data_IF_479158232168
#
_entry.id   IF_479158232168
#
_cell.length_a   1.000
_cell.length_b   1.000
_cell.length_c   1.000
_cell.angle_alpha   90.00
_cell.angle_beta   90.00
_cell.angle_gamma   90.00
#
_symmetry.space_group_name_H-M   'P 1'
#
loop_
_entity.id
_entity.type
_entity.pdbx_description
1 polymer ?
#
# COMPACT_ATOMS: atom_id res chain seq x y z
N UNK A 1 8.82 -89.10 21.46
CA UNK A 1 7.38 -87.87 20.79
C UNK A 1 8.21 -86.82 21.62
N UNK A 2 8.68 -85.70 20.74
CA UNK A 2 9.38 -84.76 21.36
C UNK A 2 8.82 -82.93 21.04
N UNK A 3 8.17 -82.66 21.68
CA UNK A 3 7.44 -81.99 21.37
C UNK A 3 8.40 -80.17 21.43
N UNK A 4 8.44 -79.50 20.62
CA UNK A 4 9.23 -78.28 20.33
C UNK A 4 8.24 -77.17 20.90
N UNK A 5 8.84 -76.55 21.76
CA UNK A 5 7.99 -74.99 22.29
C UNK A 5 8.80 -74.04 21.24
N UNK A 6 8.10 -73.39 20.46
CA UNK A 6 8.83 -72.17 19.63
C UNK A 6 8.05 -70.45 20.71
N UNK A 7 9.63 -69.92 21.12
CA UNK A 7 9.28 -68.62 22.40
C UNK A 7 9.25 -67.54 21.05
N UNK A 8 8.12 -67.22 21.24
CA UNK A 8 8.15 -66.02 20.35
C UNK A 8 8.76 -64.50 21.16
N UNK A 9 9.41 -64.28 20.79
CA UNK A 9 10.04 -62.56 20.98
C UNK A 9 9.32 -61.99 20.20
N UNK A 10 8.13 -60.62 21.04
CA UNK A 10 7.91 -60.22 20.69
C UNK A 10 8.92 -58.62 20.88
N UNK A 11 9.37 -57.77 20.19
CA UNK A 11 9.98 -56.96 20.08
C UNK A 11 9.44 -55.45 20.07
N UNK A 12 9.10 -55.09 21.35
CA UNK A 12 8.23 -53.55 21.13
C UNK A 12 9.23 -52.88 20.59
N UNK A 13 8.97 -52.06 19.30
CA UNK A 13 9.33 -50.48 18.78
C UNK A 13 9.27 -49.75 19.11
N UNK A 14 9.72 -48.92 20.48
CA UNK A 14 10.06 -48.20 20.81
C UNK A 14 10.00 -46.64 19.84
N UNK A 15 8.90 -46.19 18.86
CA UNK A 15 8.63 -44.57 18.19
C UNK A 15 8.87 -43.45 18.99
N UNK A 16 9.99 -43.06 19.42
CA UNK A 16 10.37 -41.79 19.76
C UNK A 16 9.94 -41.01 18.86
N UNK A 17 8.60 -40.30 19.13
CA UNK A 17 8.16 -39.38 18.52
C UNK A 17 8.99 -37.92 18.81
N UNK A 18 9.95 -37.26 17.97
CA UNK A 18 10.58 -35.91 18.09
C UNK A 18 9.40 -35.18 17.44
N UNK A 19 8.73 -34.51 18.55
CA UNK A 19 7.81 -33.24 18.82
C UNK A 19 8.86 -32.18 18.22
N UNK A 20 8.68 -31.75 16.81
CA UNK A 20 9.14 -30.29 16.36
C UNK A 20 8.78 -29.26 16.83
N UNK A 21 9.51 -28.49 17.52
CA UNK A 21 8.96 -27.26 18.02
C UNK A 21 8.08 -26.43 17.13
N UNK A 22 7.24 -26.01 17.30
CA UNK A 22 5.78 -25.04 16.74
C UNK A 22 6.55 -23.69 16.88
N UNK A 23 7.14 -23.57 15.58
CA UNK A 23 7.78 -22.23 15.68
C UNK A 23 6.24 -21.08 15.68
N UNK A 24 6.17 -20.56 16.65
CA UNK A 24 5.12 -19.55 17.12
C UNK A 24 5.53 -18.17 15.85
N UNK A 25 4.00 -18.50 15.02
CA UNK A 25 4.31 -17.46 13.69
C UNK A 25 4.74 -15.93 14.53
N UNK A 26 5.37 -14.96 14.02
CA UNK A 26 5.62 -13.94 14.57
C UNK A 26 4.24 -13.15 14.72
N UNK A 27 4.39 -12.10 15.52
CA UNK A 27 3.13 -11.21 15.99
C UNK A 27 2.72 -10.42 14.47
N UNK A 28 1.99 -10.12 14.39
CA UNK A 28 1.31 -9.47 13.49
C UNK A 28 1.79 -7.97 13.35
N UNK A 29 1.98 -7.22 12.64
CA UNK A 29 3.07 -6.06 11.98
C UNK A 29 1.53 -4.77 13.04
N UNK A 30 2.10 -4.05 13.34
CA UNK A 30 0.93 -2.55 13.87
C UNK A 30 1.23 -1.43 12.71
N UNK A 31 0.16 -1.09 12.30
CA UNK A 31 0.25 0.29 11.01
C UNK A 31 -1.03 0.87 11.47
N UNK A 32 -0.25 2.58 11.51
CA UNK A 32 -1.23 3.72 11.86
C UNK A 32 -1.48 4.03 10.59
N UNK A 33 -2.65 4.47 10.83
CA UNK A 33 -3.63 5.06 9.49
C UNK A 33 -3.80 6.18 9.94
N UNK A 34 -3.24 7.17 8.95
CA UNK A 34 -3.91 8.45 9.32
C UNK A 34 -4.68 9.11 7.75
N UNK A 35 -5.64 9.50 8.40
CA UNK A 35 -6.50 10.17 7.12
C UNK A 35 -7.49 11.49 7.25
N UNK A 36 -6.57 12.30 8.40
CA UNK A 36 -6.66 13.65 8.56
C UNK A 36 -6.34 14.77 7.81
N UNK A 37 -6.92 15.59 6.86
CA UNK A 37 -6.83 16.50 5.69
C UNK A 37 -6.99 18.06 6.39
N UNK A 38 -5.78 18.79 5.97
CA UNK A 38 -5.93 20.32 5.96
C UNK A 38 -6.10 20.84 5.02
N UNK A 39 -6.90 20.22 3.58
CA UNK A 39 -7.62 20.73 2.28
C UNK A 39 -8.55 20.33 2.36
N UNK A 40 -8.62 19.97 0.97
CA UNK A 40 -10.09 18.90 0.51
C UNK A 40 -10.09 17.70 1.32
N UNK A 41 -11.29 17.38 2.22
CA UNK A 41 -11.57 15.61 2.73
C UNK A 41 -12.43 15.22 1.35
N UNK A 42 -12.03 13.55 1.42
CA UNK A 42 -12.72 12.89 -0.02
C UNK A 42 -13.92 12.14 0.69
N UNK A 43 -14.81 12.09 -0.07
CA UNK A 43 -15.71 11.28 0.94
C UNK A 43 -16.11 10.01 0.89
N UNK A 44 -14.93 9.32 0.08
CA UNK A 44 -14.23 8.23 0.36
C UNK A 44 -13.66 7.23 1.54
N UNK A 45 -12.91 8.45 2.66
CA UNK A 45 -12.04 8.34 3.92
C UNK A 45 -12.99 7.25 4.44
N UNK A 46 -14.29 7.45 5.10
CA UNK A 46 -14.72 6.22 5.91
C UNK A 46 -14.60 4.83 5.61
N UNK A 47 -14.35 4.79 3.98
CA UNK A 47 -15.06 3.63 3.22
C UNK A 47 -13.56 3.23 3.15
N UNK A 48 -12.13 4.31 3.20
CA UNK A 48 -10.53 3.05 2.93
C UNK A 48 -10.64 3.04 4.61
N UNK A 49 -10.60 3.59 5.35
CA UNK A 49 -11.09 3.09 6.67
C UNK A 49 -11.44 1.87 6.85
N UNK A 50 -12.95 1.65 6.49
CA UNK A 50 -13.54 0.41 6.62
C UNK A 50 -12.41 -0.70 6.33
N UNK A 51 -12.14 -0.55 5.14
CA UNK A 51 -11.53 -1.42 3.84
C UNK A 51 -10.46 -1.84 4.78
N UNK A 52 -9.41 -1.08 5.04
CA UNK A 52 -7.89 -0.89 5.55
C UNK A 52 -8.07 -2.00 6.96
N UNK A 53 -9.42 -1.84 7.62
CA UNK A 53 -9.39 -2.17 8.63
C UNK A 53 -9.96 -3.93 8.49
N UNK A 54 -10.71 -4.13 6.95
CA UNK A 54 -11.23 -5.81 6.78
C UNK A 54 -10.02 -6.20 6.43
N UNK A 55 -9.54 -5.58 5.40
CA UNK A 55 -7.76 -6.38 4.82
C UNK A 55 -6.54 -6.58 5.86
N UNK A 56 -6.77 -5.84 7.28
CA UNK A 56 -6.13 -5.91 8.41
C UNK A 56 -6.77 -7.55 9.03
N UNK A 57 -7.72 -7.75 9.57
CA UNK A 57 -8.67 -8.76 9.87
C UNK A 57 -8.40 -9.87 9.27
N UNK A 58 -8.93 -10.04 8.08
CA UNK A 58 -8.44 -10.77 7.02
C UNK A 58 -6.95 -11.31 6.49
N UNK A 59 -6.56 -10.56 6.60
CA UNK A 59 -4.74 -11.02 6.12
C UNK A 59 -3.96 -11.71 7.45
N UNK A 60 -4.34 -11.27 8.61
CA UNK A 60 -3.76 -11.19 10.01
C UNK A 60 -2.11 -10.85 9.95
N UNK A 61 -1.97 -10.35 9.21
CA UNK A 61 -0.48 -10.49 8.58
C UNK A 61 -0.11 -8.61 9.14
N UNK A 62 -1.21 -8.18 9.50
CA UNK A 62 -1.11 -6.68 10.70
C UNK A 62 -2.15 -6.12 11.12
N UNK A 63 -2.40 -5.14 12.31
CA UNK A 63 -3.52 -4.41 12.90
C UNK A 63 -3.40 -2.96 12.76
N UNK A 64 -4.31 -2.04 12.47
CA UNK A 64 -4.53 -0.73 12.59
C UNK A 64 -4.83 0.02 13.80
N UNK A 65 -4.24 1.00 13.73
CA UNK A 65 -4.71 2.01 15.09
C UNK A 65 -4.82 3.13 13.48
N UNK A 66 -6.02 3.85 14.38
CA UNK A 66 -6.57 5.14 13.31
C UNK A 66 -5.98 6.87 13.70
N UNK A 67 -5.62 7.47 13.36
CA UNK A 67 -5.32 8.87 13.04
C UNK A 67 -6.45 9.43 12.38
N UNK A 68 -7.54 10.34 13.00
CA UNK A 68 -8.84 10.86 12.21
C UNK A 68 -8.91 12.30 12.68
N UNK A 69 -8.32 12.94 13.96
CA UNK A 69 -8.35 14.37 14.21
C UNK A 69 -6.77 14.47 14.38
N UNK A 70 -6.84 15.91 14.45
CA UNK A 70 -5.26 17.16 15.06
C UNK A 70 -4.70 16.62 16.59
N UNK A 71 -5.95 16.55 17.49
CA UNK A 71 -5.50 15.69 18.48
C UNK A 71 -5.25 13.80 18.67
N UNK A 72 -5.83 13.47 17.80
CA UNK A 72 -5.18 11.93 17.39
C UNK A 72 -3.20 12.35 16.49
N UNK A 73 -3.46 13.21 15.91
CA UNK A 73 -2.30 13.92 15.45
C UNK A 73 -1.34 13.50 16.99
N UNK A 74 -1.70 14.86 17.86
CA UNK A 74 -0.67 15.45 19.28
C UNK A 74 -0.53 13.98 19.66
N UNK A 75 -1.15 12.92 20.22
CA UNK A 75 -1.01 11.88 21.09
C UNK A 75 -0.36 10.91 20.20
N UNK A 76 -0.82 10.30 19.36
CA UNK A 76 -0.28 9.18 18.54
C UNK A 76 0.86 9.16 17.96
N UNK A 77 1.09 10.54 17.76
CA UNK A 77 2.52 10.55 16.43
C UNK A 77 3.76 11.07 17.04
N UNK A 78 3.91 11.63 18.29
CA UNK A 78 5.06 12.06 18.97
C UNK A 78 5.85 11.05 18.50
N UNK A 79 7.46 11.77 18.50
CA UNK A 79 8.89 11.22 18.51
C UNK A 79 8.54 9.25 19.40
N UNK A 80 8.01 9.48 20.43
CA UNK A 80 7.48 8.58 21.27
C UNK A 80 7.23 7.20 20.86
N UNK A 81 5.81 7.58 19.97
CA UNK A 81 4.30 7.01 20.08
C UNK A 81 4.52 6.28 18.57
N UNK A 82 5.44 6.92 17.72
CA UNK A 82 5.67 6.69 16.64
C UNK A 82 6.64 5.24 16.14
N UNK A 83 7.33 4.59 17.70
CA UNK A 83 8.52 3.92 17.69
C UNK A 83 7.42 2.72 17.69
N UNK A 84 6.29 2.46 18.21
CA UNK A 84 5.27 1.74 18.74
C UNK A 84 4.74 1.05 17.48
N UNK A 85 4.96 1.37 15.83
CA UNK A 85 4.51 1.02 14.54
C UNK A 85 5.57 0.78 13.62
N UNK A 86 5.17 -0.65 13.29
CA UNK A 86 5.95 -0.81 11.88
C UNK A 86 6.15 -0.08 10.74
N UNK A 87 4.97 0.60 10.29
CA UNK A 87 4.18 1.47 9.52
C UNK A 87 3.39 2.51 9.55
N UNK A 88 3.32 3.08 8.18
CA UNK A 88 2.56 4.54 8.31
C UNK A 88 1.02 4.55 7.18
N UNK A 89 0.47 4.46 7.41
CA UNK A 89 -0.98 4.58 6.27
C UNK A 89 -1.14 6.18 5.82
N UNK A 90 -0.81 6.84 4.84
CA UNK A 90 -1.63 8.08 4.36
C UNK A 90 -2.38 7.83 3.87
N UNK A 91 -4.15 7.76 3.98
CA UNK A 91 -5.08 7.37 3.26
C UNK A 91 -6.02 8.81 3.13
N UNK A 92 -5.77 9.25 1.78
CA UNK A 92 -6.46 10.53 1.72
C UNK A 92 -6.77 11.47 2.19
N UNK A 93 -4.95 11.86 2.57
CA UNK A 93 -4.70 13.10 3.99
C UNK A 93 -4.52 14.07 2.51
N UNK A 94 -4.46 15.19 3.19
CA UNK A 94 -4.13 16.60 2.36
C UNK A 94 -3.71 17.80 3.14
N UNK A 95 -3.04 18.68 2.59
CA UNK A 95 -2.17 19.59 3.23
C UNK A 95 -1.27 19.57 4.34
N UNK A 96 -0.73 20.71 5.27
CA UNK A 96 0.15 20.53 6.00
C UNK A 96 -0.57 19.97 7.24
N UNK A 97 -0.22 19.09 7.77
CA UNK A 97 -0.63 17.73 8.98
C UNK A 97 0.41 18.54 10.36
N UNK A 98 -0.43 19.04 10.97
CA UNK A 98 0.35 19.39 12.38
C UNK A 98 0.80 18.61 13.36
N UNK A 99 2.04 17.71 12.38
CA UNK A 99 3.09 16.54 13.14
C UNK A 99 3.73 17.08 14.31
N UNK A 100 3.80 16.28 15.53
CA UNK A 100 4.59 17.18 16.68
C UNK A 100 5.69 17.27 16.32
N UNK A 101 6.39 16.45 15.80
CA UNK A 101 8.05 15.92 15.13
C UNK A 101 8.17 15.17 13.62
N UNK A 102 7.79 15.82 13.08
CA UNK A 102 8.00 15.46 11.44
C UNK A 102 9.60 15.23 11.05
N UNK A 103 10.83 15.67 11.31
CA UNK A 103 11.63 14.92 11.35
C UNK A 103 11.89 13.69 12.09
N UNK A 104 11.15 13.41 13.45
CA UNK A 104 11.40 12.11 14.02
C UNK A 104 10.64 10.87 12.98
N UNK A 105 9.18 11.80 12.80
CA UNK A 105 8.31 10.63 11.73
C UNK A 105 9.09 10.03 10.18
N UNK A 106 9.70 11.20 9.53
CA UNK A 106 11.00 11.27 8.49
C UNK A 106 11.95 10.02 8.73
N UNK A 107 12.67 10.30 10.39
CA UNK A 107 13.36 9.14 10.55
C UNK A 107 13.17 7.90 10.44
N UNK A 108 11.70 7.63 11.48
CA UNK A 108 11.39 6.22 11.84
C UNK A 108 11.26 5.81 10.59
N UNK A 109 10.72 6.08 9.40
CA UNK A 109 10.42 5.37 8.07
C UNK A 109 11.64 5.49 7.16
N UNK A 110 13.07 6.22 7.26
CA UNK A 110 14.30 6.50 6.79
C UNK A 110 15.14 4.66 7.64
N UNK A 111 14.84 4.40 9.32
CA UNK A 111 14.94 3.02 9.50
C UNK A 111 14.31 2.09 9.66
N UNK A 112 13.79 1.99 8.42
CA UNK A 112 13.17 0.98 7.92
C UNK A 112 11.96 0.37 8.28
N UNK A 113 10.99 1.39 8.86
CA UNK A 113 9.13 1.15 8.80
C UNK A 113 8.97 1.72 7.60
N UNK A 114 7.83 0.74 7.11
CA UNK A 114 7.07 1.34 6.10
C UNK A 114 6.19 2.60 5.76
N UNK A 115 5.80 2.74 4.95
CA UNK A 115 5.27 3.93 4.22
C UNK A 115 4.59 3.74 3.09
N UNK A 116 3.12 3.92 3.50
CA UNK A 116 2.43 3.59 2.45
C UNK A 116 1.12 5.12 2.10
N UNK A 117 1.40 5.47 0.62
CA UNK A 117 0.83 6.41 0.68
C UNK A 117 -0.32 6.44 -0.47
N UNK A 118 -1.83 6.52 -0.27
CA UNK A 118 -2.62 6.21 -0.78
C UNK A 118 -3.23 7.46 -1.35
N UNK A 119 -3.88 7.89 -2.62
CA UNK A 119 -4.56 8.95 -3.59
C UNK A 119 -3.75 10.20 -3.02
N UNK A 120 -4.43 11.14 -2.13
CA UNK A 120 -4.35 12.23 -1.81
C UNK A 120 -3.31 12.40 -1.08
N UNK A 121 -2.27 11.28 -0.27
CA UNK A 121 -1.49 11.69 0.32
C UNK A 121 0.07 12.25 -0.05
N UNK A 122 0.15 12.49 -1.93
CA UNK A 122 1.08 13.54 -2.46
C UNK A 122 0.63 14.52 -2.44
N UNK A 123 -0.65 15.14 -1.90
CA UNK A 123 -1.05 16.37 -1.66
C UNK A 123 -0.95 16.75 -0.37
N UNK A 124 -0.18 16.28 0.48
CA UNK A 124 0.61 16.40 2.22
C UNK A 124 1.88 17.06 2.04
N UNK A 125 2.06 18.07 2.81
CA UNK A 125 3.13 18.95 3.03
C UNK A 125 3.71 19.08 1.66
N UNK A 126 2.58 19.47 0.32
CA UNK A 126 2.75 20.14 -0.58
C UNK A 126 3.05 21.84 -0.91
N UNK A 127 3.41 22.77 -1.39
CA UNK A 127 3.65 23.74 -0.90
C UNK A 127 4.29 24.46 -2.28
N UNK A 128 4.28 26.02 -2.19
CA UNK A 128 5.12 26.65 -3.22
C UNK A 128 6.83 26.96 -1.93
N UNK A 129 7.58 26.44 -3.02
CA UNK A 129 9.26 26.80 -2.37
C UNK A 129 10.14 25.57 -2.66
N UNK A 130 10.90 24.72 -1.84
CA UNK A 130 12.08 23.96 -2.10
C UNK A 130 10.93 22.79 -2.03
N UNK A 131 11.37 21.92 -2.22
CA UNK A 131 10.90 20.84 -2.17
C UNK A 131 10.96 19.92 -1.26
N UNK A 132 9.47 19.45 -0.25
CA UNK A 132 9.79 18.64 0.88
C UNK A 132 9.88 17.38 1.23
N UNK A 133 11.13 17.25 2.50
CA UNK A 133 11.53 15.94 2.50
C UNK A 133 10.33 14.90 2.06
N UNK A 134 9.18 15.01 2.42
CA UNK A 134 8.04 14.04 2.75
C UNK A 134 7.82 13.67 1.22
N UNK A 135 7.51 14.80 0.22
CA UNK A 135 7.22 14.43 -1.33
C UNK A 135 8.44 13.79 -2.29
N UNK A 136 9.75 14.14 -1.69
CA UNK A 136 10.86 13.53 -1.99
C UNK A 136 10.90 11.70 -1.52
N UNK A 137 10.39 11.88 -0.46
CA UNK A 137 9.99 10.27 -0.14
C UNK A 137 8.97 9.63 -0.49
N UNK A 138 8.26 10.44 -0.83
CA UNK A 138 6.74 9.76 -0.97
C UNK A 138 7.02 9.75 -2.57
N UNK A 139 7.77 10.10 -3.41
CA UNK A 139 8.35 9.83 -4.39
C UNK A 139 7.74 11.00 -6.12
N UNK A 140 6.95 11.54 -5.65
CA UNK A 140 5.69 12.22 -6.40
C UNK A 140 4.79 13.87 -5.98
N UNK A 141 4.74 14.31 -6.45
CA UNK A 141 4.30 15.52 -5.54
C UNK A 141 3.19 15.85 -6.52
N UNK A 142 1.36 16.08 -6.24
CA UNK A 142 0.37 16.14 -6.35
C UNK A 142 0.39 17.80 -7.27
N UNK A 143 0.31 17.70 -8.70
CA UNK A 143 0.05 18.73 -9.80
C UNK A 143 -1.30 19.25 -9.78
N UNK A 144 -2.07 18.11 -9.86
CA UNK A 144 -3.39 18.63 -10.63
C UNK A 144 -4.17 17.21 -10.95
N UNK A 145 -5.44 17.68 -11.24
CA UNK A 145 -6.28 16.41 -11.83
C UNK A 145 -7.29 16.77 -12.45
N UNK A 146 -8.19 15.65 -13.64
CA UNK A 146 -9.07 16.93 -14.30
C UNK A 146 -10.65 16.10 -13.64
N UNK A 147 -11.66 16.44 -14.45
CA UNK A 147 -12.86 15.61 -14.58
C UNK A 147 -12.62 13.89 -14.47
N UNK A 148 -13.26 13.03 -13.18
CA UNK A 148 -13.30 11.44 -12.83
C UNK A 148 -13.35 10.84 -14.46
N UNK A 149 -12.65 9.83 -14.75
CA UNK A 149 -13.02 9.58 -16.29
C UNK A 149 -12.53 7.91 -16.11
N UNK A 150 -12.45 6.92 -17.43
CA UNK A 150 -12.53 5.77 -17.40
C UNK A 150 -10.49 5.67 -17.65
N UNK A 151 -10.07 4.73 -17.32
CA UNK A 151 -8.97 4.32 -18.00
C UNK A 151 -8.12 3.00 -17.95
N UNK A 152 -7.30 2.75 -18.59
CA UNK A 152 -6.54 1.71 -18.92
C UNK A 152 -5.29 1.43 -18.52
N UNK A 153 -4.87 1.49 -17.15
CA UNK A 153 -3.64 1.55 -16.66
C UNK A 153 -2.52 0.02 -16.72
N UNK A 154 -1.40 0.41 -17.33
CA UNK A 154 -0.74 -0.53 -17.79
C UNK A 154 -0.01 -0.95 -16.67
N UNK A 155 0.46 -2.13 -16.26
CA UNK A 155 0.84 -2.63 -15.34
C UNK A 155 2.37 -3.01 -16.20
N UNK A 156 3.22 -2.04 -15.12
CA UNK A 156 4.84 -1.76 -15.44
C UNK A 156 5.74 -2.98 -15.06
N UNK A 157 5.31 -3.72 -13.54
CA UNK A 157 5.88 -4.87 -13.36
C UNK A 157 5.12 -5.84 -12.64
N UNK A 158 4.95 -6.59 -13.60
CA UNK A 158 4.07 -7.90 -13.53
C UNK A 158 4.20 -8.50 -12.16
N UNK A 159 5.94 -8.76 -11.87
CA UNK A 159 6.39 -9.33 -10.87
C UNK A 159 6.26 -9.15 -9.76
N UNK A 160 6.08 -7.91 -8.90
CA UNK A 160 5.65 -7.24 -8.11
C UNK A 160 4.25 -7.47 -7.44
N UNK A 161 4.64 -7.95 -6.15
CA UNK A 161 3.57 -8.47 -5.38
C UNK A 161 2.14 -8.12 -5.35
N UNK A 162 2.34 -6.28 -5.47
CA UNK A 162 1.04 -5.76 -5.91
C UNK A 162 0.39 -5.47 -7.49
N UNK A 163 0.74 -6.17 -8.17
CA UNK A 163 0.51 -6.21 -8.99
C UNK A 163 0.61 -7.11 -10.01
N UNK A 164 1.04 -8.29 -10.01
CA UNK A 164 1.15 -9.97 -10.13
C UNK A 164 -0.10 -10.63 -10.22
N UNK A 165 -1.33 -10.21 -9.82
CA UNK A 165 -2.66 -10.26 -10.03
C UNK A 165 -3.57 -9.89 -11.13
N UNK A 166 -3.08 -8.32 -11.51
CA UNK A 166 -3.22 -8.26 -12.74
C UNK A 166 -2.48 -8.72 -13.78
N UNK A 167 -3.40 -8.18 -15.34
CA UNK A 167 -2.66 -9.09 -16.51
C UNK A 167 -1.95 -7.73 -16.72
N UNK A 168 -1.73 -7.88 -18.19
CA UNK A 168 -0.64 -6.60 -19.00
C UNK A 168 -1.30 -5.35 -19.05
N UNK A 169 -2.80 -5.05 -18.70
CA UNK A 169 -3.27 -4.13 -18.15
C UNK A 169 -4.62 -3.97 -16.98
N UNK A 170 -5.21 -2.89 -16.28
CA UNK A 170 -6.20 -3.22 -15.58
C UNK A 170 -7.15 -1.61 -15.98
N UNK A 171 -8.20 -2.13 -16.40
CA UNK A 171 -9.49 -1.23 -16.43
C UNK A 171 -10.09 -0.78 -15.43
N UNK A 172 -10.29 0.77 -15.45
CA UNK A 172 -10.96 1.35 -14.18
C UNK A 172 -12.13 2.26 -14.96
N UNK A 173 -13.27 1.90 -14.68
CA UNK A 173 -14.67 2.78 -15.10
C UNK A 173 -14.63 4.22 -15.15
N UNK A 174 -13.87 4.34 -13.77
CA UNK A 174 -14.00 6.01 -13.38
C UNK A 174 -13.08 6.15 -12.44
N UNK A 175 -12.65 6.93 -12.34
CA UNK A 175 -11.59 7.15 -11.37
C UNK A 175 -10.61 8.61 -11.53
N UNK A 176 -10.42 9.34 -10.79
CA UNK A 176 -9.97 10.75 -10.67
C UNK A 176 -8.15 10.72 -10.98
N UNK A 177 -7.99 11.30 -11.95
CA UNK A 177 -6.31 10.77 -12.68
C UNK A 177 -5.34 11.94 -12.07
N UNK A 178 -5.11 11.24 -11.46
CA UNK A 178 -3.24 12.72 -11.22
C UNK A 178 -2.12 13.00 -12.01
N UNK A 179 -1.95 14.27 -12.14
CA UNK A 179 -0.39 14.37 -12.52
C UNK A 179 0.06 14.90 -11.55
N UNK A 180 1.55 14.45 -11.71
CA UNK A 180 2.44 14.75 -10.76
C UNK A 180 3.61 15.34 -11.21
N UNK A 181 3.94 16.93 -10.14
CA UNK A 181 5.43 17.06 -10.38
C UNK A 181 6.70 16.68 -9.23
N UNK A 182 7.81 16.87 -9.61
CA UNK A 182 8.77 16.34 -8.61
C UNK A 182 8.81 14.62 -8.40
N UNK A 183 8.47 13.92 -9.42
CA UNK A 183 8.76 12.68 -10.20
C UNK A 183 9.82 12.31 -10.85
N UNK A 184 9.97 11.30 -10.28
CA UNK A 184 11.93 11.05 -11.88
C UNK A 184 11.53 9.32 -11.50
N UNK A 185 11.26 8.83 -12.73
CA UNK A 185 11.51 7.50 -12.97
C UNK A 185 12.95 7.00 -12.96
N UNK A 186 13.63 7.54 -12.39
CA UNK A 186 15.22 6.99 -11.21
C UNK A 186 15.19 6.70 -10.51
N UNK A 187 14.42 7.42 -9.84
CA UNK A 187 14.20 7.28 -8.42
C UNK A 187 13.19 6.47 -7.50
N UNK A 188 12.29 5.99 -8.27
CA UNK A 188 11.10 5.06 -8.31
C UNK A 188 11.35 3.89 -9.02
N UNK A 189 9.89 2.72 -8.57
CA UNK A 189 10.12 1.56 -9.60
C UNK A 189 8.32 1.83 -9.49
N UNK A 190 7.77 1.95 -11.21
CA UNK A 190 6.61 1.92 -11.67
C UNK A 190 6.32 0.55 -11.46
N UNK A 191 5.05 0.79 -11.28
CA UNK A 191 4.01 -0.68 -10.87
C UNK A 191 2.48 -0.22 -11.87
N UNK A 192 2.07 1.05 -12.19
CA UNK A 192 0.97 0.97 -12.83
C UNK A 192 1.42 2.57 -13.38
N UNK A 193 1.06 2.83 -15.14
CA UNK A 193 1.00 3.75 -15.68
C UNK A 193 0.26 3.88 -16.81
N UNK A 194 -0.12 5.38 -16.90
CA UNK A 194 -1.19 5.24 -18.62
C UNK A 194 -0.22 5.87 -19.47
N UNK A 195 0.47 5.44 -20.78
CA UNK A 195 0.46 5.87 -22.20
C UNK A 195 -0.29 6.85 -22.10
N UNK A 196 -1.33 7.31 -22.03
CA UNK A 196 -2.20 8.55 -22.07
C UNK A 196 -2.66 9.09 -21.31
N UNK A 197 -2.34 10.70 -21.17
CA UNK A 197 -3.72 11.23 -19.61
C UNK A 197 -4.98 11.42 -20.15
N UNK A 198 -6.11 11.07 -19.70
CA UNK A 198 -7.34 11.58 -20.37
C UNK A 198 -7.78 12.99 -20.46
N UNK A 199 -7.05 13.54 -19.37
CA UNK A 199 -7.21 14.94 -18.86
C UNK A 199 -6.46 16.09 -19.70
N UNK A 200 -5.51 15.27 -20.75
CA UNK A 200 -4.76 16.12 -20.99
C UNK A 200 -4.96 15.90 -22.70
N UNK A 201 -6.00 15.72 -23.09
CA UNK A 201 -6.46 15.31 -24.41
C UNK A 201 -6.06 14.36 -25.11
N UNK A 202 -5.42 12.90 -24.06
CA UNK A 202 -5.10 11.86 -24.79
C UNK A 202 -3.59 12.55 -25.64
N UNK A 203 -2.86 12.96 -24.50
CA UNK A 203 -1.46 13.11 -24.81
C UNK A 203 -0.45 11.65 -24.55
N UNK A 204 0.04 11.31 -25.79
CA UNK A 204 1.22 10.36 -25.53
C UNK A 204 2.23 10.95 -24.41
N UNK A 205 2.51 9.83 -23.53
CA UNK A 205 3.60 9.65 -22.94
C UNK A 205 3.27 9.03 -21.60
N UNK A 206 4.26 9.36 -20.34
CA UNK A 206 4.39 8.39 -19.79
C UNK A 206 3.89 9.21 -18.05
N UNK A 207 2.76 8.57 -17.67
CA UNK A 207 1.55 9.22 -16.20
C UNK A 207 1.78 7.94 -15.43
N UNK A 208 2.47 8.01 -14.18
CA UNK A 208 2.50 7.40 -13.24
C UNK A 208 1.14 7.28 -12.23
N UNK A 209 0.52 5.92 -11.93
CA UNK A 209 -0.20 5.80 -11.36
C UNK A 209 0.17 5.43 -9.73
N UNK A 210 0.88 4.14 -9.92
CA UNK A 210 1.41 3.92 -8.92
C UNK A 210 2.58 3.18 -9.00
N UNK A 211 3.79 2.99 -7.54
CA UNK A 211 4.76 3.20 -7.38
C UNK A 211 5.36 2.33 -6.47
N UNK A 212 6.71 2.36 -5.95
CA UNK A 212 7.56 1.80 -5.04
C UNK A 212 8.94 2.21 -4.73
N UNK A 213 8.95 2.66 -4.10
CA UNK A 213 10.77 2.78 -3.99
C UNK A 213 11.53 2.18 -2.41
N UNK A 214 12.70 2.50 -2.43
CA UNK A 214 13.41 2.50 -0.60
C UNK A 214 13.62 3.72 -0.39
N UNK A 215 13.64 4.43 1.07
CA UNK A 215 13.64 5.32 1.54
C UNK A 215 14.94 5.16 2.89
N UNK A 216 16.40 5.30 2.62
CA UNK A 216 17.02 4.48 3.46
C UNK A 216 16.93 2.78 3.90
N UNK A 217 16.40 2.64 4.53
CA UNK A 217 16.09 1.15 5.42
C UNK A 217 14.60 1.22 5.07
N UNK A 218 13.94 1.76 5.03
CA UNK A 218 12.34 1.89 4.72
C UNK A 218 11.65 1.58 3.33
N UNK A 219 10.72 0.91 3.19
CA UNK A 219 9.81 0.66 1.97
C UNK A 219 8.93 1.59 1.60
N UNK A 220 8.35 2.22 1.07
CA UNK A 220 7.72 3.34 0.24
C UNK A 220 6.83 2.20 -0.70
N UNK A 221 5.37 2.42 -0.81
CA UNK A 221 4.17 2.34 -1.66
C UNK A 221 3.64 3.45 -1.55
N UNK A 222 3.15 3.34 -3.22
CA UNK A 222 2.34 4.76 -3.10
C UNK A 222 1.27 4.36 -4.43
N UNK A 223 0.01 4.74 -4.59
CA UNK A 223 -0.92 4.06 -5.37
C UNK A 223 -1.99 6.10 -5.58
N UNK A 224 -1.98 6.53 -6.50
CA UNK A 224 -3.12 7.82 -6.87
C UNK A 224 -4.11 7.31 -6.72
N UNK A 225 -4.94 6.07 -6.77
CA UNK A 225 -6.02 5.52 -6.82
C UNK A 225 -6.79 5.95 -5.35
N UNK A 226 -7.91 5.56 -5.52
CA UNK A 226 -8.53 5.83 -4.29
C UNK A 226 -9.80 7.07 -3.76
N UNK A 227 -10.13 8.02 -4.94
CA UNK A 227 -10.95 8.89 -5.30
C UNK A 227 -12.22 8.43 -5.01
N UNK A 228 -12.37 7.47 -5.30
CA UNK A 228 -14.10 7.05 -5.32
C UNK A 228 -14.49 5.84 -4.03
N UNK A 229 -14.89 5.92 -3.97
CA UNK A 229 -15.91 4.82 -2.70
C UNK A 229 -15.78 3.21 -3.29
N UNK A 230 -16.15 3.56 -4.41
CA UNK A 230 -16.95 2.13 -5.34
C UNK A 230 -15.53 1.59 -6.19
N UNK A 231 -14.05 2.08 -5.49
CA UNK A 231 -12.79 1.34 -5.98
C UNK A 231 -12.63 0.94 -4.76
N UNK A 232 -12.94 1.48 -3.74
CA UNK A 232 -12.59 0.46 -2.35
C UNK A 232 -12.96 -0.67 -1.82
N UNK A 233 -14.59 -0.12 -1.76
CA UNK A 233 -15.27 -1.56 -1.46
C UNK A 233 -16.44 -2.28 -2.72
N UNK A 234 -15.99 -3.39 -2.76
CA UNK A 234 -17.15 -3.88 -3.95
C UNK A 234 -18.46 -3.80 -3.42
N UNK A 235 -18.76 -3.93 -2.04
CA UNK A 235 -19.91 -3.42 -1.63
C UNK A 235 -20.45 -2.11 -0.61
N UNK A 236 -19.90 -0.93 -1.86
CA UNK A 236 -20.60 0.22 -1.49
C UNK A 236 -21.88 0.80 -0.87
N UNK A 237 -22.12 1.30 0.09
CA UNK A 237 -23.55 1.85 0.52
C UNK A 237 -24.56 2.14 -0.67
N UNK A 238 -25.91 1.92 -0.79
CA UNK A 238 -26.98 1.87 -1.27
C UNK A 238 -27.47 2.88 -2.22
N UNK A 239 -26.85 3.96 -0.77
CA UNK A 239 -26.79 5.88 -1.43
C UNK A 239 -25.37 6.35 -2.57
N UNK A 240 -24.35 5.44 -2.91
CA UNK A 240 -23.60 5.58 -3.38
C UNK A 240 -23.69 4.79 -5.06
N UNK A 241 -23.70 5.70 -5.80
CA UNK A 241 -24.04 5.18 -6.97
C UNK A 241 -22.97 4.23 -7.72
N UNK A 242 -22.66 2.76 -8.10
CA UNK A 242 -21.33 2.45 -8.26
C UNK A 242 -21.54 2.52 -10.03
N UNK A 243 -20.38 3.22 -10.17
CA UNK A 243 -19.75 3.03 -11.77
C UNK A 243 -18.62 1.89 -11.80
N UNK A 244 -17.76 1.53 -11.10
CA UNK A 244 -16.89 0.46 -11.12
C UNK A 244 -17.70 -0.77 -10.73
N UNK A 245 -17.47 -1.79 -11.57
CA UNK A 245 -17.79 -2.89 -11.46
C UNK A 245 -16.69 -3.36 -9.91
N UNK A 246 -17.65 -4.49 -9.46
CA UNK A 246 -16.85 -4.99 -7.97
C UNK A 246 -15.79 -5.78 -8.14
N UNK A 247 -15.22 -6.44 -9.22
CA UNK A 247 -13.94 -6.69 -9.93
C UNK A 247 -12.85 -5.73 -9.63
N UNK A 248 -13.15 -4.53 -10.00
CA UNK A 248 -12.27 -3.27 -9.76
C UNK A 248 -11.65 -3.25 -8.63
N UNK A 249 -12.96 -2.78 -7.58
CA UNK A 249 -12.66 -3.34 -6.18
C UNK A 249 -11.72 -4.15 -5.27
N UNK A 250 -12.07 -5.36 -5.96
CA UNK A 250 -11.80 -6.65 -5.93
C UNK A 250 -10.44 -6.59 -5.87
N UNK A 251 -9.67 -6.03 -7.45
CA UNK A 251 -8.62 -5.79 -7.95
C UNK A 251 -7.47 -5.13 -7.01
N UNK A 252 -8.37 -3.55 -6.33
CA UNK A 252 -7.53 -2.85 -5.78
C UNK A 252 -7.66 -3.04 -4.75
N UNK A 253 -8.33 -4.26 -3.81
CA UNK A 253 -7.86 -4.01 -2.35
C UNK A 253 -6.88 -4.62 -2.42
N UNK A 254 -6.27 -6.04 -3.92
CA UNK A 254 -5.44 -7.03 -3.76
C UNK A 254 -3.95 -5.93 -3.91
N UNK A 255 -4.37 -4.97 -4.69
CA UNK A 255 -2.75 -4.41 -5.43
C UNK A 255 -2.74 -3.35 -3.80
N UNK A 256 -3.32 -2.91 -3.03
CA UNK A 256 -3.24 -2.27 -1.63
C UNK A 256 -2.71 -3.37 -0.64
N UNK A 257 -3.10 -4.25 -0.18
CA UNK A 257 -3.04 -5.17 0.70
C UNK A 257 -1.80 -5.99 0.34
N UNK A 258 -1.38 -6.12 -1.01
CA UNK A 258 -0.27 -6.69 -1.57
C UNK A 258 1.77 -5.56 -1.36
N UNK A 259 0.27 -4.00 -1.71
CA UNK A 259 2.04 -3.03 -1.56
C UNK A 259 1.98 -2.90 -0.29
N UNK A 260 1.04 -3.23 0.86
CA UNK A 260 1.08 -2.89 2.36
C UNK A 260 2.21 -4.05 2.66
N UNK A 261 1.52 -5.09 2.38
CA UNK A 261 2.80 -6.49 2.76
C UNK A 261 4.14 -6.30 2.20
N UNK A 262 4.16 -5.92 1.20
CA UNK A 262 5.29 -5.54 0.34
C UNK A 262 6.18 -4.44 1.20
N UNK A 263 5.60 -3.50 1.41
CA UNK A 263 6.45 -2.47 2.39
C UNK A 263 6.75 -2.73 3.66
N UNK A 264 5.97 -3.83 4.45
CA UNK A 264 5.95 -4.60 5.55
C UNK A 264 7.44 -5.49 5.50
N UNK A 265 7.53 -5.82 4.16
CA UNK A 265 8.85 -6.74 4.12
C UNK A 265 7.83 -8.36 4.14
N UNK A 266 6.81 -8.54 3.85
CA UNK A 266 5.63 -9.75 4.31
C UNK A 266 5.44 -10.71 2.86
N UNK A 267 6.27 -9.52 1.46
CA UNK A 267 5.73 -9.85 0.00
C UNK A 267 6.78 -9.66 -0.88
N UNK A 268 7.44 -10.43 -1.85
CA UNK A 268 8.32 -10.01 -2.64
C UNK A 268 8.09 -9.04 -3.77
N UNK A 269 9.15 -8.44 -4.12
CA UNK A 269 8.75 -7.27 -5.11
C UNK A 269 10.51 -6.60 -5.34
N UNK A 270 10.70 -5.93 -6.24
CA UNK A 270 11.52 -5.16 -6.49
C UNK A 270 11.62 -3.80 -6.05
N UNK A 271 11.86 -2.55 -5.35
CA UNK A 271 11.96 -1.12 -5.78
C UNK A 271 13.13 -0.47 -6.62
N UNK A 272 13.65 -1.26 -7.20
CA UNK A 272 14.89 -0.74 -8.14
C UNK A 272 14.35 -0.31 -9.05
N UNK A 273 14.59 1.02 -9.71
CA UNK A 273 13.91 1.97 -10.83
C UNK A 273 13.91 0.49 -11.94
N UNK A 274 12.99 0.99 -12.56
CA UNK A 274 13.07 0.06 -14.33
C UNK A 274 13.35 0.42 -15.16
N UNK A 275 14.50 -0.20 -16.00
CA UNK A 275 15.45 0.45 -16.99
C UNK A 275 14.45 0.77 -17.84
N UNK A 276 15.31 1.79 -18.71
CA UNK A 276 14.42 2.55 -19.86
C UNK A 276 13.63 2.04 -21.13
N UNK A 277 13.90 0.80 -21.30
CA UNK A 277 13.31 0.40 -22.38
C UNK A 277 12.39 -0.13 -21.79
N UNK A 278 12.17 -0.42 -20.44
CA UNK A 278 10.49 -0.57 -20.21
C UNK A 278 9.26 0.27 -20.43
N UNK A 279 9.90 1.66 -21.04
CA UNK A 279 8.72 2.31 -21.11
C UNK A 279 8.76 2.66 -22.52
N UNK A 280 9.47 1.59 -23.65
CA UNK A 280 9.14 1.92 -24.71
C UNK A 280 8.28 0.92 -25.61
N UNK A 281 7.38 1.29 -24.85
CA UNK A 281 5.49 0.44 -25.25
C UNK A 281 4.76 1.54 -26.37
#
# INVERSE_FOLDING_TARGET
MTTNRRRLLLTCMLIAGFALPAVAADPPKKLLVVTVTKGFRHSSIPTAEKVLGELAKQSKAFTVDYVRTDEDIANKMTAEKLREYDGFIFANTTGILPLPDKDAFMNEIKQGKAFIGMHSASDTFHGKGMLDPYIDMCGGEFAGHGAQVGVECLVMDPEHASTKHLKESWVINQEEIYLFKNYYRNKVRDLLSLDKHPNKKHECGHFPVSWCKTYGEGRIFYTSLGHREDIWDPDTADNIKRVNPKHVSVAYQKHILNGILWALGLAEGEATPLPDEAYDR
#
